data_IF_646231577106
#
_entry.id   IF_646231577106
#
_cell.length_a   1.000
_cell.length_b   1.000
_cell.length_c   1.000
_cell.angle_alpha   90.00
_cell.angle_beta   90.00
_cell.angle_gamma   90.00
#
_symmetry.space_group_name_H-M   'P 1'
#
loop_
_entity.id
_entity.type
_entity.pdbx_description
1 polymer ?
#
# COMPACT_ATOMS: atom_id res chain seq x y z
N UNK A 1 4.32 7.95 -3.88
CA UNK A 1 4.68 8.16 -5.51
C UNK A 1 4.80 6.52 -5.42
N UNK A 2 5.07 5.67 -5.04
CA UNK A 2 4.96 3.98 -5.56
C UNK A 2 3.40 3.83 -5.67
N UNK A 3 2.41 3.88 -4.64
CA UNK A 3 1.01 3.85 -5.55
C UNK A 3 0.45 4.20 -6.40
N UNK A 4 1.12 5.62 -6.60
CA UNK A 4 0.67 6.06 -7.74
C UNK A 4 0.85 5.62 -9.01
N UNK A 5 2.06 5.06 -9.22
CA UNK A 5 2.28 5.00 -10.39
C UNK A 5 2.04 3.40 -10.93
N UNK A 6 1.89 2.97 -9.66
CA UNK A 6 1.53 1.19 -9.73
C UNK A 6 0.11 1.22 -10.35
N UNK A 7 -0.99 2.36 -9.59
CA UNK A 7 -2.26 2.58 -9.93
C UNK A 7 -2.64 2.79 -10.92
N UNK A 8 -2.16 3.16 -11.90
CA UNK A 8 -2.10 4.08 -13.44
C UNK A 8 -1.53 2.98 -13.82
N UNK A 9 -0.19 2.28 -13.98
CA UNK A 9 0.51 0.82 -14.58
C UNK A 9 -0.92 -0.01 -14.71
N UNK A 10 -1.58 -0.37 -13.44
CA UNK A 10 -2.43 -1.72 -13.13
C UNK A 10 -3.92 -1.29 -13.58
N UNK A 11 -4.12 0.16 -13.91
CA UNK A 11 -5.60 0.38 -14.77
C UNK A 11 -5.34 -0.31 -16.24
N UNK A 12 -4.08 0.70 -16.67
CA UNK A 12 -3.87 0.61 -18.04
C UNK A 12 -4.08 -1.08 -18.26
N UNK A 13 -3.70 -2.33 -17.57
CA UNK A 13 -3.13 -3.66 -18.01
C UNK A 13 -4.16 -4.41 -16.96
N UNK A 14 -5.02 -3.74 -15.89
CA UNK A 14 -6.03 -4.80 -15.52
C UNK A 14 -7.43 -4.29 -15.79
N UNK A 15 -7.43 -2.86 -16.01
CA UNK A 15 -8.71 -2.08 -16.05
C UNK A 15 -10.00 -2.65 -16.54
N UNK A 16 -10.15 -3.40 -17.78
CA UNK A 16 -10.55 -4.10 -18.64
C UNK A 16 -10.80 -5.91 -18.07
N UNK A 17 -10.38 -6.10 -16.92
CA UNK A 17 -11.09 -7.80 -16.26
C UNK A 17 -12.58 -6.98 -16.53
N UNK A 18 -12.89 -8.16 -16.27
CA UNK A 18 -15.02 -7.99 -16.39
C UNK A 18 -14.83 -8.40 -14.35
N UNK A 19 -15.55 -7.16 -13.57
CA UNK A 19 -16.17 -7.97 -12.60
C UNK A 19 -16.86 -8.90 -12.12
N UNK A 20 -16.81 -10.23 -11.56
CA UNK A 20 -17.09 -10.95 -10.85
C UNK A 20 -17.16 -11.44 -9.38
N UNK A 21 -18.61 -11.35 -8.98
CA UNK A 21 -18.18 -11.33 -7.02
C UNK A 21 -17.51 -12.78 -6.82
N UNK A 22 -17.93 -13.89 -7.34
CA UNK A 22 -16.71 -15.26 -7.18
C UNK A 22 -15.61 -15.13 -7.24
N UNK A 23 -14.79 -14.13 -8.20
CA UNK A 23 -13.57 -14.03 -8.02
C UNK A 23 -12.94 -12.93 -7.72
N UNK A 24 -11.68 -12.69 -6.76
CA UNK A 24 -10.87 -11.49 -6.59
C UNK A 24 -11.03 -9.86 -7.42
N UNK A 25 -11.34 -10.30 -8.30
CA UNK A 25 -11.34 -8.87 -9.50
C UNK A 25 -13.05 -9.15 -9.42
N UNK A 26 -13.96 -8.01 -8.34
CA UNK A 26 -15.37 -7.55 -8.16
C UNK A 26 -15.19 -6.16 -7.79
N UNK A 27 -16.32 -5.54 -7.75
CA UNK A 27 -16.76 -4.19 -7.33
C UNK A 27 -16.36 -3.89 -6.63
N UNK A 28 -15.84 -4.29 -5.55
CA UNK A 28 -14.68 -3.79 -4.58
C UNK A 28 -13.58 -3.54 -4.42
N UNK A 29 -13.36 -4.34 -5.33
CA UNK A 29 -11.86 -5.13 -5.32
C UNK A 29 -11.04 -5.00 -7.07
N UNK A 30 -10.85 -4.11 -7.75
CA UNK A 30 -10.08 -3.82 -9.00
C UNK A 30 -9.70 -2.93 -9.43
N UNK A 31 -9.17 -2.49 -10.97
CA UNK A 31 -8.91 -1.70 -11.67
C UNK A 31 -9.26 -0.52 -12.21
N UNK A 32 -10.33 -0.55 -12.34
CA UNK A 32 -11.33 0.16 -13.71
C UNK A 32 -11.51 1.67 -13.22
N UNK A 33 -10.89 2.30 -11.87
CA UNK A 33 -10.92 3.25 -11.25
C UNK A 33 -9.81 3.71 -10.28
N UNK A 34 -9.33 4.78 -10.19
CA UNK A 34 -8.13 5.21 -9.67
C UNK A 34 -7.94 4.57 -8.11
N UNK A 35 -9.21 5.45 -7.36
CA UNK A 35 -9.48 5.13 -6.20
C UNK A 35 -9.68 3.73 -5.96
N UNK A 36 -9.97 2.91 -6.84
CA UNK A 36 -10.14 1.76 -6.50
C UNK A 36 -9.10 0.91 -6.60
N UNK A 37 -7.72 1.20 -7.53
CA UNK A 37 -6.73 0.49 -8.22
C UNK A 37 -6.01 1.10 -6.83
N UNK A 38 -6.08 2.24 -6.33
CA UNK A 38 -4.76 2.65 -5.15
C UNK A 38 -5.40 1.81 -3.77
N UNK A 39 -7.02 1.77 -3.58
CA UNK A 39 -7.52 0.66 -2.38
C UNK A 39 -6.99 -0.76 -2.77
N UNK A 40 -7.07 -1.12 -3.93
CA UNK A 40 -6.79 -2.89 -4.30
C UNK A 40 -5.15 -2.84 -3.70
N UNK A 41 -4.25 -2.27 -4.04
CA UNK A 41 -2.83 -1.79 -4.48
C UNK A 41 -2.27 -1.95 -2.28
N UNK A 42 -3.18 -0.53 -1.76
CA UNK A 42 -3.27 -1.10 -0.21
C UNK A 42 -3.39 -2.28 0.58
N UNK A 43 -4.62 -3.14 0.00
CA UNK A 43 -4.81 -4.43 0.18
C UNK A 43 -3.83 -5.11 0.10
N UNK A 44 -2.86 -5.16 -1.36
CA UNK A 44 -1.95 -5.89 -1.60
C UNK A 44 -0.70 -5.71 -0.77
N UNK A 45 -0.63 -4.41 0.17
CA UNK A 45 0.46 -3.86 0.74
C UNK A 45 0.44 -4.53 1.95
N UNK A 46 -1.04 -4.26 2.39
CA UNK A 46 -0.73 -5.36 4.20
C UNK A 46 -1.12 -6.95 4.00
N UNK A 47 -0.44 -7.51 3.16
CA UNK A 47 -0.33 -9.03 2.20
C UNK A 47 -1.87 -9.73 2.53
N UNK A 48 -2.69 -8.90 2.39
CA UNK A 48 -4.13 -9.56 1.84
C UNK A 48 -4.26 -10.36 0.67
N UNK A 49 -4.23 -11.71 0.79
CA UNK A 49 -4.66 -12.12 -0.19
C UNK A 49 -3.90 -12.15 -1.80
N UNK A 50 -2.83 -10.81 -2.14
CA UNK A 50 -2.55 -11.03 -2.95
C UNK A 50 -2.14 -11.22 -4.11
N UNK A 51 -2.13 -12.93 -3.58
CA UNK A 51 -1.46 -13.94 -4.61
C UNK A 51 -2.64 -14.08 -5.09
N UNK A 52 -3.48 -14.20 -4.74
CA UNK A 52 -5.15 -14.25 -5.48
C UNK A 52 -5.71 -13.51 -6.63
N UNK A 53 -5.69 -12.82 -5.88
CA UNK A 53 -5.62 -11.24 -6.75
C UNK A 53 -4.40 -11.38 -7.76
N UNK A 54 -3.29 -11.67 -7.84
CA UNK A 54 -2.31 -11.84 -9.25
C UNK A 54 -3.31 -13.24 -9.58
N UNK A 55 -3.47 -14.10 -9.50
CA UNK A 55 -3.79 -15.13 -10.21
C UNK A 55 -5.21 -14.87 -10.74
N UNK A 56 -6.10 -13.53 -10.42
CA UNK A 56 -7.25 -12.96 -10.97
C UNK A 56 -6.80 -12.17 -12.08
N UNK A 57 -5.84 -11.64 -11.96
CA UNK A 57 -5.23 -11.10 -13.30
C UNK A 57 -4.20 -11.48 -13.98
N UNK A 58 -4.01 -12.36 -14.18
CA UNK A 58 -3.34 -13.76 -14.85
C UNK A 58 -4.03 -13.98 -16.48
N UNK A 59 -3.31 -13.99 -17.36
CA UNK A 59 -4.21 -14.33 -18.77
C UNK A 59 -5.68 -15.55 -18.71
N UNK A 60 -6.46 -14.85 -19.70
CA UNK A 60 -7.51 -15.67 -19.76
C UNK A 60 -9.06 -15.22 -18.85
N UNK A 61 -8.64 -14.64 -18.46
CA UNK A 61 -10.16 -13.86 -18.17
C UNK A 61 -11.02 -13.35 -18.80
N UNK A 62 -12.37 -13.31 -18.72
CA UNK A 62 -13.70 -12.20 -19.10
C UNK A 62 -12.98 -10.83 -19.18
N UNK A 63 -13.13 -10.19 -20.27
CA UNK A 63 -13.21 -8.70 -20.70
C UNK A 63 -14.37 -8.16 -20.14
N UNK A 64 -14.36 -7.05 -19.43
CA UNK A 64 -15.89 -6.31 -18.96
C UNK A 64 -16.47 -6.39 -20.48
N UNK A 65 -18.18 -6.00 -20.76
CA UNK A 65 -18.46 -5.78 -21.84
C UNK A 65 -18.63 -5.20 -22.42
N UNK A 66 -18.58 -4.15 -21.79
CA UNK A 66 -18.34 -2.26 -22.37
C UNK A 66 -16.97 -2.09 -22.85
N UNK A 67 -15.71 -3.08 -22.91
CA UNK A 67 -14.84 -3.18 -23.64
C UNK A 67 -14.61 -4.26 -24.68
N UNK A 68 -15.47 -5.11 -24.75
CA UNK A 68 -15.35 -5.58 -25.97
C UNK A 68 -15.80 -4.70 -27.17
N UNK A 69 -15.26 -4.99 -28.49
CA UNK A 69 -16.22 -3.93 -30.12
C UNK A 69 -17.21 -5.01 -30.01
N UNK A 70 -18.01 -4.07 -30.46
CA UNK A 70 -19.82 -4.26 -30.93
C UNK A 70 -19.87 -5.25 -32.37
N UNK A 71 -18.48 -5.64 -33.22
CA UNK A 71 -18.49 -6.66 -34.27
C UNK A 71 -17.86 -7.41 -34.19
N UNK A 72 -17.22 -8.23 -32.98
CA UNK A 72 -16.31 -9.20 -33.08
C UNK A 72 -17.41 -10.36 -32.75
N UNK A 73 -17.17 -11.31 -34.33
CA UNK A 73 -18.09 -12.57 -34.54
C UNK A 73 -16.80 -13.90 -34.10
N UNK A 74 -15.80 -13.24 -33.39
CA UNK A 74 -14.83 -14.06 -33.21
C UNK A 74 -13.91 -14.21 -31.85
N UNK A 75 -14.49 -15.10 -31.23
CA UNK A 75 -13.79 -15.40 -30.18
C UNK A 75 -14.11 -14.48 -29.18
N UNK A 76 -14.64 -14.38 -27.59
CA UNK A 76 -13.95 -13.38 -26.49
C UNK A 76 -12.49 -13.39 -26.57
N UNK A 77 -11.98 -12.22 -26.50
CA UNK A 77 -10.56 -11.79 -26.57
C UNK A 77 -10.27 -11.72 -24.78
N UNK A 78 -9.56 -13.16 -24.47
CA UNK A 78 -8.85 -13.16 -22.81
C UNK A 78 -8.60 -11.53 -22.44
N UNK A 79 -9.26 -10.90 -21.68
CA UNK A 79 -8.40 -9.92 -20.97
C UNK A 79 -7.06 -11.09 -19.84
N UNK A 80 -6.29 -9.79 -19.12
CA UNK A 80 -5.06 -10.59 -17.89
C UNK A 80 -4.29 -10.71 -19.01
N UNK A 81 -3.19 -10.47 -18.04
CA UNK A 81 -1.46 -10.76 -18.96
C UNK A 81 -0.35 -11.51 -17.62
N UNK A 82 0.12 -11.94 -18.40
CA UNK A 82 1.30 -12.67 -17.75
C UNK A 82 2.30 -11.70 -16.85
N UNK A 83 1.88 -10.38 -17.22
CA UNK A 83 2.94 -9.11 -16.55
C UNK A 83 2.47 -9.34 -15.14
N UNK A 84 1.24 -9.81 -14.95
CA UNK A 84 0.80 -9.72 -13.84
C UNK A 84 1.97 -10.16 -12.43
N UNK A 85 2.45 -11.32 -13.01
CA UNK A 85 3.41 -12.13 -12.15
C UNK A 85 4.54 -10.98 -11.55
N UNK A 86 4.82 -9.98 -12.56
CA UNK A 86 6.03 -9.72 -12.64
C UNK A 86 5.78 -8.32 -11.71
N UNK A 87 4.42 -7.62 -12.14
CA UNK A 87 3.98 -6.82 -11.26
C UNK A 87 3.41 -6.07 -9.93
N UNK A 88 2.77 -7.49 -9.45
CA UNK A 88 2.77 -7.92 -8.22
C UNK A 88 3.68 -8.48 -7.28
N UNK A 89 4.97 -8.96 -7.93
CA UNK A 89 5.96 -9.40 -7.07
C UNK A 89 6.63 -8.36 -7.01
N UNK A 90 7.05 -7.44 -7.71
CA UNK A 90 8.07 -6.30 -8.06
C UNK A 90 7.45 -5.28 -6.93
N UNK A 91 5.87 -4.81 -6.64
CA UNK A 91 5.01 -3.99 -6.16
C UNK A 91 5.57 -4.70 -4.24
N UNK A 92 5.56 -5.87 -4.13
CA UNK A 92 5.32 -6.21 -2.53
C UNK A 92 7.04 -6.08 -2.52
N UNK A 93 7.72 -6.58 -3.11
CA UNK A 93 9.09 -6.56 -2.99
C UNK A 93 9.55 -4.91 -2.20
N UNK A 94 9.23 -3.89 -3.13
CA UNK A 94 9.17 -2.14 -3.37
C UNK A 94 8.64 -1.93 -2.06
N UNK A 95 7.31 -2.17 -2.00
CA UNK A 95 6.33 -1.53 -0.71
C UNK A 95 6.73 -2.25 0.64
N UNK A 96 7.33 -3.71 1.01
CA UNK A 96 8.41 -4.36 1.79
C UNK A 96 9.76 -3.68 2.17
N UNK A 97 10.21 -3.25 0.96
CA UNK A 97 11.81 -2.10 1.13
C UNK A 97 11.29 -0.76 1.84
N UNK A 98 10.40 -0.18 1.41
CA UNK A 98 9.79 1.23 1.97
C UNK A 98 9.39 1.15 3.03
N UNK A 99 8.67 0.03 3.46
CA UNK A 99 7.63 0.22 4.83
C UNK A 99 8.89 -0.25 5.85
N UNK A 100 9.85 -0.76 5.64
CA UNK A 100 11.25 -1.34 6.46
C UNK A 100 12.26 0.12 6.60
N UNK A 101 12.23 0.64 5.85
CA UNK A 101 13.29 1.62 5.62
C UNK A 101 12.62 2.93 6.44
N UNK A 102 11.22 3.16 6.53
CA UNK A 102 10.27 4.06 6.92
C UNK A 102 10.29 3.49 8.46
N UNK A 103 10.21 2.50 8.71
CA UNK A 103 10.23 2.03 10.42
C UNK A 103 11.99 2.25 11.20
N UNK A 104 12.88 1.53 10.32
CA UNK A 104 14.27 1.70 10.47
C UNK A 104 14.36 3.85 11.05
N UNK A 105 13.93 4.47 9.71
CA UNK A 105 14.21 5.90 10.21
C UNK A 105 13.70 6.31 11.56
N UNK A 106 12.02 5.75 11.66
CA UNK A 106 11.65 6.36 12.84
C UNK A 106 11.84 5.67 13.94
N UNK A 107 12.45 4.31 14.03
CA UNK A 107 13.07 3.95 14.92
C UNK A 107 14.44 4.72 15.75
N UNK A 108 15.42 5.01 14.54
CA UNK A 108 16.71 5.85 14.43
C UNK A 108 16.59 7.47 15.33
N UNK A 109 15.46 7.81 14.75
CA UNK A 109 15.08 8.93 15.19
C UNK A 109 14.79 8.97 16.87
N UNK A 110 13.59 7.48 17.22
CA UNK A 110 13.20 7.71 18.50
C UNK A 110 14.44 6.71 19.97
N UNK A 111 15.92 6.35 18.75
CA UNK A 111 16.87 5.93 19.60
C UNK A 111 16.89 6.10 20.87
N UNK A 112 17.72 7.37 20.85
CA UNK A 112 17.87 8.05 21.83
C UNK A 112 17.24 8.57 23.04
N UNK A 113 15.80 8.16 22.71
CA UNK A 113 15.02 8.37 23.67
C UNK A 113 14.57 7.00 24.50
N UNK A 114 13.99 6.21 23.67
CA UNK A 114 14.36 4.26 23.55
C UNK A 114 15.62 4.02 24.92
N UNK A 115 16.77 4.27 24.34
CA UNK A 115 17.91 4.07 25.09
C UNK A 115 18.81 4.75 26.14
N UNK A 116 18.02 5.90 26.39
CA UNK A 116 18.45 6.55 27.21
C UNK A 116 18.61 6.21 28.91
N UNK A 117 19.71 5.95 29.72
CA UNK A 117 19.83 5.73 30.67
C UNK A 117 19.58 6.47 31.66
N UNK A 118 18.51 6.21 32.28
CA UNK A 118 17.12 7.48 33.13
C UNK A 118 18.32 7.09 34.74
N UNK A 119 19.20 6.34 34.86
CA UNK A 119 19.89 5.98 35.93
C UNK A 119 21.11 7.12 36.39
N UNK A 120 21.30 7.88 35.73
CA UNK A 120 22.04 9.11 36.10
C UNK A 120 21.57 10.78 35.82
N UNK A 121 21.17 10.73 34.71
CA UNK A 121 20.40 12.56 34.57
C UNK A 121 19.28 11.90 33.64
N UNK A 122 18.27 12.30 33.88
CA UNK A 122 16.63 12.49 32.98
C UNK A 122 16.07 13.29 33.08
N UNK A 123 15.31 13.63 31.69
CA UNK A 123 14.11 14.99 31.60
C UNK A 123 13.42 15.09 33.12
N UNK A 124 12.90 14.30 33.99
CA UNK A 124 12.29 14.32 34.64
C UNK A 124 13.05 15.25 36.38
N UNK A 125 14.21 15.01 36.08
CA UNK A 125 14.74 15.74 36.76
C UNK A 125 15.10 17.30 36.71
N UNK A 126 15.21 17.81 35.17
CA UNK A 126 14.87 19.02 34.72
C UNK A 126 13.48 19.55 34.80
N UNK A 127 12.86 19.02 34.71
CA UNK A 127 11.41 18.87 34.68
C UNK A 127 11.04 19.53 36.61
N UNK A 128 11.63 18.59 37.32
CA UNK A 128 11.42 19.24 39.03
C UNK A 128 12.15 20.56 39.23
N UNK A 129 13.59 20.79 38.21
CA UNK A 129 14.41 21.93 38.29
C UNK A 129 13.56 22.86 38.24
N UNK A 130 13.16 23.03 36.92
CA UNK A 130 11.75 24.19 36.36
C UNK A 130 10.53 23.98 37.46
N UNK A 131 10.16 23.28 38.01
CA UNK A 131 9.28 23.57 39.09
C UNK A 131 9.36 24.21 39.91
N UNK A 132 10.51 23.87 40.70
CA UNK A 132 11.07 24.47 41.78
C UNK A 132 11.33 25.71 41.54
N UNK A 133 11.86 26.18 40.51
CA UNK A 133 12.25 27.23 40.14
C UNK A 133 11.32 28.19 40.15
N UNK A 134 10.40 28.02 39.16
CA UNK A 134 9.19 29.05 39.43
C UNK A 134 8.51 28.84 40.14
N UNK A 135 8.57 28.12 41.41
CA UNK A 135 8.08 28.71 42.80
C UNK A 135 9.02 30.36 43.52
N UNK A 136 10.06 30.40 43.03
CA UNK A 136 10.91 31.53 43.42
C UNK A 136 11.14 32.42 42.30
N UNK A 137 10.84 32.34 41.21
CA UNK A 137 10.57 33.26 40.09
C UNK A 137 10.02 33.00 39.24
N UNK A 138 8.71 33.99 39.55
CA UNK A 138 7.25 33.82 39.21
C UNK A 138 7.29 34.29 38.25
N UNK A 139 7.81 35.54 37.55
CA UNK A 139 7.77 36.01 36.49
C UNK A 139 8.80 35.77 35.57
N UNK A 140 9.24 34.63 35.20
CA UNK A 140 10.38 33.86 34.27
C UNK A 140 9.05 33.08 33.74
#
# INVERSE_FOLDING_TARGET
MLFFIYAVIGMQVFGKIALNDTTEINRNNNFQTFPQAVLLLFRCATGEAWQDIMLACMPGKKCAPESEPSNSTEGETPCGSSFAVFYFISFYMLCAFLIINLFVAVIMDNFDYLTRDWSILGPHHLDEFKRIWAEYDPEA
#
